data_IF_642833675422
#
_entry.id   IF_642833675422
#
_cell.length_a   1.000
_cell.length_b   1.000
_cell.length_c   1.000
_cell.angle_alpha   90.00
_cell.angle_beta   90.00
_cell.angle_gamma   90.00
#
_symmetry.space_group_name_H-M   'P 1'
#
loop_
_entity.id
_entity.type
_entity.pdbx_description
1 polymer ?
#
# COMPACT_ATOMS: atom_id res chain seq x y z
N UNK A 1 32.85 -0.88 49.54
CA UNK A 1 31.79 -1.48 48.32
C UNK A 1 31.62 -0.78 47.54
N UNK A 2 32.21 -1.37 46.78
CA UNK A 2 31.66 -0.50 45.26
C UNK A 2 30.52 -1.62 44.69
N UNK A 3 29.55 -1.41 44.50
CA UNK A 3 28.87 -2.33 43.24
C UNK A 3 29.12 -1.63 42.09
N UNK A 4 29.41 -3.09 41.06
CA UNK A 4 29.92 -2.38 40.02
C UNK A 4 28.73 -2.21 39.28
N UNK A 5 28.76 -1.33 38.82
CA UNK A 5 27.51 -0.85 37.90
C UNK A 5 27.92 -1.50 36.28
N UNK A 6 26.62 -2.70 36.20
CA UNK A 6 26.77 -3.48 34.77
C UNK A 6 26.01 -2.04 33.63
N UNK A 7 27.10 -1.90 33.20
CA UNK A 7 27.30 -1.42 31.85
C UNK A 7 26.26 -2.18 31.14
N UNK A 8 24.76 -1.39 31.29
CA UNK A 8 23.53 -1.44 29.92
C UNK A 8 24.50 -1.17 28.85
N UNK A 9 25.41 -1.89 28.20
CA UNK A 9 26.20 -1.95 26.75
C UNK A 9 24.46 -2.42 26.39
N UNK A 10 23.29 -1.79 25.71
CA UNK A 10 22.60 -1.80 24.86
C UNK A 10 23.04 -2.56 23.78
N UNK A 11 22.73 -3.74 23.68
CA UNK A 11 22.74 -4.18 22.22
C UNK A 11 21.55 -3.29 21.15
N UNK A 12 21.89 -2.70 20.46
CA UNK A 12 20.86 -2.00 19.94
C UNK A 12 20.84 -2.15 18.37
N UNK A 13 21.21 -3.52 17.98
CA UNK A 13 21.11 -4.15 16.87
C UNK A 13 19.29 -4.61 17.12
N UNK A 14 19.43 -4.85 15.87
CA UNK A 14 18.23 -5.30 15.48
C UNK A 14 18.01 -6.85 14.23
N UNK A 15 17.52 -7.50 14.78
CA UNK A 15 17.57 -9.21 14.35
C UNK A 15 17.34 -8.89 12.54
N UNK A 16 17.66 -10.12 12.28
CA UNK A 16 17.68 -10.16 10.51
C UNK A 16 16.06 -10.38 10.47
N UNK A 17 14.76 -11.20 11.63
CA UNK A 17 14.02 -11.28 11.66
C UNK A 17 13.11 -9.89 11.72
N UNK A 18 13.76 -8.70 12.57
CA UNK A 18 13.27 -7.81 12.82
C UNK A 18 13.25 -6.99 11.86
N UNK A 19 14.31 -6.76 10.97
CA UNK A 19 14.64 -6.10 9.80
C UNK A 19 13.36 -6.46 8.33
N UNK A 20 13.40 -7.73 8.31
CA UNK A 20 12.84 -8.13 7.92
C UNK A 20 11.50 -7.99 7.71
N UNK A 21 10.79 -8.00 8.95
CA UNK A 21 9.53 -7.72 9.15
C UNK A 21 9.14 -6.29 8.71
N UNK A 22 10.22 -5.45 9.08
CA UNK A 22 9.70 -4.36 9.00
C UNK A 22 9.87 -4.03 7.21
N UNK A 23 10.85 -4.52 6.58
CA UNK A 23 10.80 -4.35 5.00
C UNK A 23 9.27 -4.68 4.59
N UNK A 24 9.04 -5.92 4.98
CA UNK A 24 8.01 -6.34 4.61
C UNK A 24 6.39 -5.70 4.53
N UNK A 25 6.46 -5.23 5.96
CA UNK A 25 5.55 -3.91 6.41
C UNK A 25 5.62 -2.39 5.54
N UNK A 26 6.66 -2.37 5.56
CA UNK A 26 6.81 -1.02 4.63
C UNK A 26 6.79 -0.86 3.49
N UNK A 27 6.62 -2.40 2.70
CA UNK A 27 7.05 -2.22 1.63
C UNK A 27 5.40 -2.56 0.93
N UNK A 28 5.01 -3.27 1.80
CA UNK A 28 3.60 -3.72 1.71
C UNK A 28 2.55 -2.15 1.74
N UNK A 29 2.62 -1.30 2.81
CA UNK A 29 2.20 -0.01 2.80
C UNK A 29 2.19 0.41 1.96
N UNK A 30 3.56 0.66 1.86
CA UNK A 30 4.06 1.75 0.46
C UNK A 30 3.10 1.15 -0.85
N UNK A 31 2.91 -0.07 -1.22
CA UNK A 31 2.64 -0.27 -2.54
C UNK A 31 1.10 0.09 -2.51
N UNK A 32 0.18 -0.19 -1.13
CA UNK A 32 -1.39 -0.13 -1.31
C UNK A 32 -1.42 1.56 -1.15
N UNK A 33 -0.37 2.64 -0.86
CA UNK A 33 -0.45 3.97 -0.97
C UNK A 33 0.11 4.39 -2.01
N UNK A 34 0.99 3.67 -2.96
CA UNK A 34 1.71 4.48 -3.76
C UNK A 34 0.09 4.35 -5.39
N UNK A 35 -0.25 2.65 -4.80
CA UNK A 35 -1.39 2.34 -6.03
C UNK A 35 -2.53 3.55 -6.06
N UNK A 36 -3.06 3.48 -4.67
CA UNK A 36 -3.77 4.78 -4.26
C UNK A 36 -3.41 6.50 -4.44
N UNK A 37 -2.17 7.25 -4.87
CA UNK A 37 -1.51 7.90 -6.36
C UNK A 37 -1.71 7.66 -7.12
N UNK A 38 -1.18 6.67 -7.61
CA UNK A 38 -1.25 6.53 -9.16
C UNK A 38 -2.84 6.20 -9.95
N UNK A 39 -4.09 6.04 -9.02
CA UNK A 39 -5.28 6.15 -9.52
C UNK A 39 -5.17 7.65 -9.59
N UNK A 40 -5.38 9.09 -8.15
CA UNK A 40 -5.65 10.30 -8.60
C UNK A 40 -5.09 10.56 -9.37
N UNK A 41 -3.50 10.32 -10.20
CA UNK A 41 -2.93 10.88 -11.56
C UNK A 41 -3.81 10.57 -12.78
N UNK A 42 -4.12 9.11 -12.98
CA UNK A 42 -5.14 8.58 -13.62
C UNK A 42 -6.43 8.83 -13.97
N UNK A 43 -7.37 9.58 -13.11
CA UNK A 43 -8.81 9.64 -13.18
C UNK A 43 -9.01 10.51 -13.97
N UNK A 44 -8.24 11.55 -14.83
CA UNK A 44 -8.36 12.57 -16.66
C UNK A 44 -8.33 11.72 -16.91
N UNK A 45 -7.53 10.65 -17.49
CA UNK A 45 -7.39 9.43 -18.43
C UNK A 45 -8.36 8.93 -18.42
N UNK A 46 -8.55 8.05 -17.22
CA UNK A 46 -9.96 7.39 -17.02
C UNK A 46 -11.01 7.82 -17.50
N UNK A 47 -11.67 9.33 -17.06
CA UNK A 47 -12.66 9.80 -17.65
C UNK A 47 -13.14 10.22 -18.77
N UNK A 48 -11.38 10.04 -19.70
CA UNK A 48 -11.29 10.18 -21.44
C UNK A 48 -11.65 9.36 -21.83
N UNK A 49 -10.99 8.19 -21.27
CA UNK A 49 -10.95 6.64 -22.03
C UNK A 49 -12.19 6.54 -21.70
N UNK A 50 -12.25 6.26 -20.92
CA UNK A 50 -13.96 5.50 -20.56
C UNK A 50 -15.81 6.20 -20.62
N UNK A 51 -15.33 7.16 -20.77
CA UNK A 51 -16.19 8.43 -21.15
C UNK A 51 -17.27 8.51 -19.70
N UNK A 52 -16.57 8.31 -18.84
CA UNK A 52 -17.20 7.89 -17.22
C UNK A 52 -17.89 9.23 -16.82
N UNK A 53 -19.25 9.52 -16.18
CA UNK A 53 -19.77 10.63 -15.39
C UNK A 53 -18.90 10.66 -14.28
N UNK A 54 -19.40 12.29 -13.66
CA UNK A 54 -18.45 12.56 -12.55
C UNK A 54 -19.01 11.71 -11.47
N UNK A 55 -19.88 11.49 -11.53
CA UNK A 55 -20.54 10.58 -10.15
C UNK A 55 -20.14 8.99 -10.26
N UNK A 56 -19.68 8.39 -11.39
CA UNK A 56 -18.48 7.32 -11.51
C UNK A 56 -17.38 7.33 -11.24
N UNK A 57 -16.33 8.65 -11.27
CA UNK A 57 -15.81 9.33 -10.78
C UNK A 57 -15.82 9.29 -9.69
N UNK A 58 -16.78 10.12 -8.87
CA UNK A 58 -16.48 9.89 -7.49
C UNK A 58 -16.12 8.53 -6.86
N UNK A 59 -17.23 7.85 -7.57
CA UNK A 59 -17.33 6.47 -7.18
C UNK A 59 -16.59 5.33 -6.83
N UNK A 60 -15.28 5.54 -8.22
CA UNK A 60 -13.81 4.86 -7.86
C UNK A 60 -12.99 5.15 -6.87
N UNK A 61 -13.55 6.52 -6.40
CA UNK A 61 -12.56 7.05 -5.44
C UNK A 61 -13.14 6.64 -3.72
N UNK A 62 -14.57 7.05 -3.58
CA UNK A 62 -15.32 6.82 -2.58
C UNK A 62 -15.43 5.25 -2.45
N UNK A 63 -16.23 4.66 -3.15
CA UNK A 63 -16.06 3.03 -3.18
C UNK A 63 -14.69 1.98 -2.54
N UNK A 64 -13.71 2.63 -2.70
CA UNK A 64 -12.49 1.89 -2.38
C UNK A 64 -12.37 2.34 -0.47
N UNK A 65 -12.61 3.90 -0.44
CA UNK A 65 -12.43 4.45 0.92
C UNK A 65 -13.54 4.31 1.90
N UNK A 66 -14.97 3.68 1.44
CA UNK A 66 -15.97 3.01 2.21
C UNK A 66 -15.86 1.43 2.54
N UNK A 67 -15.59 1.01 1.77
CA UNK A 67 -15.33 -0.51 1.45
C UNK A 67 -14.03 -0.71 2.90
N UNK A 68 -12.80 -0.13 2.80
CA UNK A 68 -11.69 0.16 4.07
C UNK A 68 -12.55 0.43 4.99
N UNK A 69 -12.81 1.68 5.00
CA UNK A 69 -13.46 2.12 6.49
C UNK A 69 -14.58 0.86 7.27
N UNK A 70 -15.23 0.02 6.36
CA UNK A 70 -16.23 -0.86 7.09
C UNK A 70 -15.52 -1.93 7.11
N UNK A 71 -14.30 -2.41 6.58
CA UNK A 71 -13.54 -3.39 6.77
C UNK A 71 -12.61 -3.45 7.36
N UNK A 72 -12.21 -2.50 7.91
CA UNK A 72 -10.53 -1.65 8.66
C UNK A 72 -11.01 -2.73 10.48
N UNK A 73 -12.27 -2.74 10.95
CA UNK A 73 -12.17 -3.17 12.26
C UNK A 73 -12.23 -4.63 12.23
N UNK A 74 -13.35 -5.48 11.38
CA UNK A 74 -13.53 -6.84 10.96
C UNK A 74 -11.94 -7.32 10.53
N UNK A 75 -11.12 -6.76 9.92
CA UNK A 75 -10.14 -7.31 9.39
C UNK A 75 -8.89 -7.14 10.54
N UNK A 76 -9.14 -6.41 11.46
CA UNK A 76 -8.05 -6.58 12.40
C UNK A 76 -8.17 -8.07 13.35
N UNK A 77 -9.60 -7.76 13.23
CA UNK A 77 -10.39 -9.24 14.48
C UNK A 77 -9.82 -10.31 13.53
N UNK A 78 -10.01 -10.02 12.04
CA UNK A 78 -9.51 -11.63 11.40
C UNK A 78 -8.00 -11.98 11.35
N UNK A 79 -7.18 -10.45 11.49
CA UNK A 79 -6.25 -10.77 11.44
C UNK A 79 -5.31 -11.31 12.82
N UNK A 80 -6.25 -10.88 14.09
CA UNK A 80 -5.88 -11.44 15.51
C UNK A 80 -6.30 -12.60 15.58
N UNK A 81 -7.23 -13.32 15.18
CA UNK A 81 -7.90 -14.65 15.02
C UNK A 81 -7.03 -15.62 14.22
N UNK A 82 -6.86 -15.34 13.07
CA UNK A 82 -6.10 -16.26 12.48
C UNK A 82 -4.31 -16.24 11.87
N UNK A 83 -3.88 -15.39 12.79
CA UNK A 83 -2.95 -15.07 12.64
C UNK A 83 -2.25 -14.07 11.02
N UNK A 84 -1.47 -13.27 11.43
CA UNK A 84 -1.45 -11.66 10.94
C UNK A 84 -0.46 -11.80 9.54
N UNK A 85 0.15 -12.65 9.52
CA UNK A 85 1.25 -13.05 8.61
C UNK A 85 0.18 -13.70 7.12
N UNK A 86 -0.65 -14.13 7.47
CA UNK A 86 -1.19 -15.22 6.42
C UNK A 86 -2.77 -14.00 6.33
N UNK A 87 -3.29 -13.29 6.75
CA UNK A 87 -4.28 -12.24 6.44
C UNK A 87 -4.01 -11.05 5.62
N UNK A 88 -1.86 -10.38 6.13
CA UNK A 88 -1.61 -9.61 5.22
C UNK A 88 -1.11 -10.09 3.65
N UNK A 89 -0.63 -11.44 3.83
CA UNK A 89 -0.64 -12.09 1.97
C UNK A 89 -1.41 -12.28 1.74
N UNK A 90 -2.65 -12.69 2.21
CA UNK A 90 -4.06 -12.65 1.48
C UNK A 90 -4.81 -11.42 1.14
N UNK A 91 -4.99 -10.08 1.75
CA UNK A 91 -4.92 -8.93 2.00
C UNK A 91 -4.22 -8.71 0.29
N UNK A 92 -3.10 -8.66 0.31
CA UNK A 92 -1.93 -8.51 -0.43
C UNK A 92 -2.29 -8.89 -1.93
N UNK A 93 -3.07 -10.13 -2.19
CA UNK A 93 -3.16 -10.71 -2.99
C UNK A 93 -4.28 -10.57 -3.55
N UNK A 94 -5.39 -10.18 -2.90
CA UNK A 94 -6.89 -9.82 -3.41
C UNK A 94 -6.46 -7.98 -3.71
N UNK A 95 -5.49 -7.12 -3.17
CA UNK A 95 -5.53 -6.27 -3.58
C UNK A 95 -4.37 -6.13 -4.68
N UNK A 96 -3.84 -6.45 -5.06
CA UNK A 96 -3.23 -7.26 -6.61
C UNK A 96 -3.73 -7.37 -7.43
N UNK A 97 -4.64 -8.72 -7.31
CA UNK A 97 -5.56 -8.97 -8.79
C UNK A 97 -6.27 -7.72 -8.48
N UNK A 98 -6.86 -7.43 -7.97
CA UNK A 98 -8.00 -6.07 -7.94
C UNK A 98 -7.59 -4.81 -8.69
N UNK A 99 -6.28 -4.82 -8.44
CA UNK A 99 -5.55 -3.60 -9.31
C UNK A 99 -5.43 -4.26 -10.64
N UNK A 100 -4.96 -5.30 -11.30
CA UNK A 100 -4.95 -5.65 -12.55
C UNK A 100 -6.03 -6.48 -13.44
N UNK A 101 -7.49 -5.73 -12.42
CA UNK A 101 -8.67 -6.32 -13.15
C UNK A 101 -8.76 -4.99 -14.33
N UNK A 102 -8.48 -3.37 -13.98
CA UNK A 102 -8.89 -2.99 -15.17
C UNK A 102 -8.02 -2.83 -16.47
N UNK A 103 -7.12 -3.83 -16.73
CA UNK A 103 -6.40 -4.09 -17.21
C UNK A 103 -7.02 -4.69 -18.39
N UNK A 104 -7.62 -5.67 -17.81
CA UNK A 104 -8.90 -6.39 -18.81
C UNK A 104 -9.87 -5.98 -19.03
N UNK A 105 -10.62 -4.68 -18.10
CA UNK A 105 -11.87 -4.42 -18.12
C UNK A 105 -11.65 -2.96 -18.67
N UNK A 106 -12.94 -2.64 -19.30
CA UNK A 106 -12.59 -1.13 -19.72
C UNK A 106 -13.91 -0.09 -19.20
N UNK A 107 -15.20 -0.75 -18.53
CA UNK A 107 -16.44 0.12 -17.67
C UNK A 107 -16.20 0.50 -16.92
N UNK A 108 -16.32 1.64 -16.43
CA UNK A 108 -16.53 2.33 -15.41
C UNK A 108 -17.34 1.36 -14.21
N UNK A 109 -17.98 0.78 -14.28
CA UNK A 109 -19.00 -0.02 -13.27
C UNK A 109 -18.14 -1.02 -12.92
N UNK A 110 -17.25 -1.94 -13.70
CA UNK A 110 -15.93 -2.67 -13.33
C UNK A 110 -14.92 -2.18 -12.63
N UNK A 111 -14.15 -1.12 -12.79
CA UNK A 111 -13.56 -0.20 -12.32
C UNK A 111 -14.16 0.28 -10.94
N UNK A 112 -15.36 0.38 -10.43
CA UNK A 112 -15.72 0.93 -9.29
C UNK A 112 -15.71 -0.18 -8.56
N UNK A 113 -16.25 -1.29 -9.20
CA UNK A 113 -16.02 -2.88 -8.48
C UNK A 113 -15.03 -3.53 -7.95
N UNK A 114 -13.82 -3.01 -8.73
CA UNK A 114 -12.19 -2.95 -8.72
C UNK A 114 -12.06 -2.56 -7.38
N UNK A 115 -11.93 -1.33 -7.33
CA UNK A 115 -12.28 -0.46 -6.68
C UNK A 115 -12.02 -1.00 -4.98
N UNK A 116 -13.80 -1.06 -4.92
CA UNK A 116 -14.45 -1.64 -3.69
C UNK A 116 -13.50 -2.79 -3.04
N UNK A 117 -13.33 -4.16 -4.01
CA UNK A 117 -12.49 -5.06 -4.11
C UNK A 117 -10.58 -4.80 -3.64
N UNK A 118 -10.24 -3.93 -4.31
CA UNK A 118 -8.86 -3.04 -3.53
C UNK A 118 -9.09 -2.43 -1.84
N UNK A 119 -10.16 -1.91 -1.91
CA UNK A 119 -10.90 -1.36 -0.39
C UNK A 119 -10.64 -2.68 0.79
N UNK A 120 -11.41 -3.49 0.24
CA UNK A 120 -11.17 -5.20 0.79
C UNK A 120 -9.95 -5.15 1.22
N UNK A 121 -9.02 -5.74 0.23
CA UNK A 121 -7.54 -5.74 0.60
C UNK A 121 -6.94 -4.84 1.10
N UNK A 122 -6.80 -3.61 0.46
CA UNK A 122 -6.20 -3.00 1.92
C UNK A 122 -6.27 -2.86 3.16
N UNK A 123 -7.70 -2.53 3.23
CA UNK A 123 -8.40 -3.17 4.82
C UNK A 123 -7.70 -4.49 5.72
N UNK A 124 -6.99 -5.21 4.91
CA UNK A 124 -6.77 -6.56 5.74
C UNK A 124 -5.11 -6.18 5.89
N UNK A 125 -4.30 -5.33 4.95
CA UNK A 125 -2.90 -5.03 4.85
C UNK A 125 -2.83 -3.92 5.95
N UNK A 126 -2.92 -2.77 6.26
CA UNK A 126 -2.99 -1.71 6.69
C UNK A 126 -3.17 -2.43 8.29
N UNK A 127 -4.03 -2.89 9.28
CA UNK A 127 -4.23 -3.30 10.28
C UNK A 127 -2.81 -4.57 10.80
N UNK A 128 -3.00 -5.12 9.65
CA UNK A 128 -1.80 -6.26 9.55
C UNK A 128 -0.49 -5.62 9.69
N UNK A 129 -0.38 -4.89 8.78
CA UNK A 129 1.21 -4.83 8.81
C UNK A 129 1.60 -3.81 10.40
N UNK A 130 0.92 -3.37 10.53
CA UNK A 130 1.37 -2.17 12.11
C UNK A 130 1.55 -3.57 12.96
N UNK A 131 0.54 -4.32 13.15
CA UNK A 131 0.65 -5.62 14.26
C UNK A 131 1.47 -6.45 13.90
N UNK A 132 2.07 -7.05 12.92
CA UNK A 132 2.94 -8.06 12.66
C UNK A 132 4.26 -7.17 13.65
N UNK A 133 4.51 -5.66 13.24
CA UNK A 133 5.87 -4.69 14.01
C UNK A 133 5.29 -4.49 15.17
N UNK A 134 3.93 -4.17 15.94
CA UNK A 134 4.15 -4.22 17.10
C UNK A 134 4.09 -5.79 17.89
N UNK A 135 4.00 -6.83 17.25
CA UNK A 135 4.04 -7.97 17.98
C UNK A 135 5.38 -8.57 17.84
N UNK A 136 6.06 -8.26 16.83
CA UNK A 136 7.57 -8.64 16.46
C UNK A 136 8.27 -7.77 16.75
N UNK A 137 8.43 -6.56 17.41
CA UNK A 137 9.57 -5.88 18.03
C UNK A 137 9.33 -5.67 19.62
N UNK A 138 10.53 -5.88 20.23
CA UNK A 138 10.60 -5.53 22.09
C UNK A 138 10.23 -3.81 22.26
N UNK A 139 8.90 -3.80 23.18
CA UNK A 139 8.41 -2.55 23.11
C UNK A 139 9.39 -1.71 23.81
N UNK A 140 10.84 -1.59 23.88
CA UNK A 140 11.72 -0.15 24.40
C UNK A 140 12.06 0.11 21.97
N UNK A 141 11.61 -1.09 21.43
CA UNK A 141 11.82 -0.81 19.51
C UNK A 141 10.94 -0.26 19.08
N UNK A 142 9.72 -0.93 19.32
CA UNK A 142 8.26 -0.60 18.76
C UNK A 142 7.80 1.01 18.10
N UNK A 143 8.40 2.14 18.74
CA UNK A 143 8.10 2.70 18.77
C UNK A 143 9.17 3.62 17.44
N UNK A 144 10.07 2.97 17.35
CA UNK A 144 10.78 3.45 16.05
C UNK A 144 10.40 2.71 14.93
N UNK A 145 10.29 1.52 15.28
CA UNK A 145 9.71 0.58 14.16
C UNK A 145 8.40 1.35 13.86
N UNK A 146 7.26 1.56 14.81
CA UNK A 146 6.33 2.03 13.83
C UNK A 146 6.57 3.83 13.30
N UNK A 147 7.32 4.12 14.12
CA UNK A 147 7.92 5.81 13.32
C UNK A 147 7.90 5.84 11.92
N UNK A 148 9.20 4.60 11.98
CA UNK A 148 9.64 4.13 10.40
C UNK A 148 8.57 3.76 9.58
N UNK A 149 7.68 2.88 9.81
CA UNK A 149 6.19 2.67 9.23
C UNK A 149 5.35 3.70 8.80
N UNK A 150 5.20 4.50 9.72
CA UNK A 150 4.53 5.74 9.87
C UNK A 150 5.04 6.80 8.86
N UNK A 151 6.18 6.82 8.63
CA UNK A 151 6.79 7.95 7.79
C UNK A 151 6.95 7.32 6.44
N UNK A 152 6.83 6.12 6.00
CA UNK A 152 6.95 5.32 4.69
C UNK A 152 5.45 5.45 4.30
N UNK A 153 4.72 5.13 5.19
CA UNK A 153 2.88 5.35 4.62
C UNK A 153 2.81 6.70 4.35
N UNK A 154 3.42 7.78 5.11
CA UNK A 154 3.32 9.37 5.11
C UNK A 154 3.51 9.56 3.63
N UNK A 155 4.91 9.15 3.22
CA UNK A 155 5.99 9.56 1.96
C UNK A 155 5.40 8.46 1.26
N UNK A 156 4.93 7.56 1.03
CA UNK A 156 4.26 6.61 0.22
C UNK A 156 4.03 6.78 -1.31
N UNK A 157 2.80 7.90 -0.94
CA UNK A 157 2.46 9.02 -2.30
C UNK A 157 3.27 9.16 -3.32
N UNK A 158 4.33 10.07 -2.65
CA UNK A 158 5.66 10.84 -3.28
C UNK A 158 6.69 9.42 -3.79
N UNK A 159 6.61 8.40 -3.15
CA UNK A 159 7.46 7.08 -3.64
C UNK A 159 6.73 6.40 -4.56
N UNK A 160 5.51 6.82 -4.64
CA UNK A 160 4.20 5.89 -5.59
C UNK A 160 4.45 6.73 -7.04
N UNK A 161 4.38 8.14 -6.84
CA UNK A 161 3.66 8.85 -8.21
C UNK A 161 5.38 9.17 -8.47
N UNK A 162 6.61 9.15 -8.09
CA UNK A 162 8.25 9.03 -8.83
C UNK A 162 8.23 7.54 -9.24
N UNK A 163 7.64 6.45 -8.78
CA UNK A 163 8.09 5.18 -9.39
C UNK A 163 6.98 4.99 -10.46
N UNK A 164 5.83 5.70 -10.50
CA UNK A 164 5.16 5.47 -11.46
C UNK A 164 5.78 5.98 -12.96
N UNK A 165 6.23 7.68 -12.21
CA UNK A 165 6.79 7.96 -13.62
C UNK A 165 8.22 7.52 -14.26
N UNK A 166 9.08 7.09 -13.03
CA UNK A 166 10.35 6.55 -13.86
C UNK A 166 9.68 5.07 -14.84
N UNK A 167 8.71 4.57 -14.23
CA UNK A 167 8.06 3.27 -15.06
C UNK A 167 7.68 3.86 -16.41
N UNK A 168 7.00 4.61 -16.25
CA UNK A 168 6.81 5.38 -18.08
C UNK A 168 7.48 6.21 -18.52
N UNK A 169 8.90 6.85 -17.81
CA UNK A 169 9.71 6.79 -18.70
C UNK A 169 10.25 5.63 -19.41
N UNK A 170 10.71 4.44 -18.56
CA UNK A 170 11.55 3.58 -19.11
C UNK A 170 10.71 2.77 -20.19
N UNK A 171 9.30 3.26 -20.21
CA UNK A 171 8.34 2.41 -21.19
C UNK A 171 8.27 3.16 -22.14
N UNK A 172 7.95 4.63 -22.21
CA UNK A 172 7.64 5.42 -22.97
C UNK A 172 9.12 5.79 -23.84
N UNK A 173 10.59 5.86 -23.20
CA UNK A 173 11.46 5.25 -24.47
C UNK A 173 11.92 4.22 -25.07
N UNK A 174 10.82 3.27 -25.10
CA UNK A 174 11.15 2.05 -25.78
C UNK A 174 9.80 2.69 -26.93
N UNK A 175 8.95 3.49 -26.99
CA UNK A 175 8.40 4.25 -28.30
C UNK A 175 8.77 5.07 -29.20
N UNK A 176 9.35 4.63 -30.51
CA UNK A 176 10.04 5.78 -31.28
C UNK A 176 9.07 7.21 -31.99
N UNK A 177 9.97 8.35 -31.16
CA UNK A 177 8.94 9.50 -30.70
C UNK A 177 9.27 10.18 -32.78
N UNK A 178 8.70 9.20 -33.70
CA UNK A 178 9.17 9.84 -35.14
C UNK A 178 7.92 9.75 -35.91
N UNK A 179 6.66 10.33 -35.37
CA UNK A 179 5.93 11.09 -36.08
C UNK A 179 4.78 12.19 -35.60
N UNK A 180 5.07 13.16 -34.51
CA UNK A 180 4.37 14.01 -33.81
C UNK A 180 5.01 15.75 -33.71
N UNK A 181 5.79 15.84 -34.51
CA UNK A 181 6.27 16.99 -34.86
C UNK A 181 6.16 17.36 -36.27
N UNK A 182 5.62 17.16 -36.99
CA UNK A 182 4.85 17.02 -38.25
C UNK A 182 3.92 17.17 -38.72
N UNK A 183 2.33 17.60 -38.24
CA UNK A 183 1.13 18.10 -38.32
C UNK A 183 0.69 18.96 -38.11
#
# INVERSE_FOLDING_TARGET
MHSPQQTITESSRWTRAEWWMLTVSCLAVALVVAAMAALYSALPEIAVETGATQAQLTWIVDGYTLVLACLVLPAGAIGDRYGRRAVLVIGLAIFTMASALPLLLSDPAWLIAARAIAGAGAALVMPSTLSILTAGFAAVHRGRAVGVWAGVAGSGAVLGILGAGVLLERWSSGVPQNSAVLA
#
